data_IF_069836734435
#
_entry.id   IF_069836734435
#
_cell.length_a   1.000
_cell.length_b   1.000
_cell.length_c   1.000
_cell.angle_alpha   90.00
_cell.angle_beta   90.00
_cell.angle_gamma   90.00
#
_symmetry.space_group_name_H-M   'P 1'
#
loop_
_entity.id
_entity.type
_entity.pdbx_description
1 polymer ?
#
# COMPACT_ATOMS: atom_id res chain seq x y z
N UNK A 1 9.55 -18.48 -12.72
CA UNK A 1 8.89 -17.88 -12.18
C UNK A 1 9.51 -18.14 -10.82
N UNK A 2 9.58 -17.22 -10.36
CA UNK A 2 10.01 -17.35 -9.00
C UNK A 2 8.82 -17.69 -7.66
N UNK A 3 8.62 -19.32 -7.13
CA UNK A 3 8.17 -19.73 -6.48
C UNK A 3 7.49 -18.79 -4.99
N UNK A 4 7.84 -18.01 -4.45
CA UNK A 4 8.18 -16.99 -3.25
C UNK A 4 6.72 -16.18 -4.24
N UNK A 5 6.83 -15.17 -5.09
CA UNK A 5 6.26 -14.27 -6.28
C UNK A 5 4.63 -15.09 -6.69
N UNK A 6 4.84 -16.67 -6.94
CA UNK A 6 3.84 -17.36 -6.77
C UNK A 6 2.62 -17.57 -5.72
N UNK A 7 3.29 -17.92 -4.72
CA UNK A 7 2.93 -17.84 -3.62
C UNK A 7 2.30 -16.60 -2.94
N UNK A 8 3.25 -15.28 -3.52
CA UNK A 8 2.57 -14.13 -2.63
C UNK A 8 1.34 -13.81 -3.61
N UNK A 9 1.17 -14.25 -4.89
CA UNK A 9 0.30 -13.56 -5.47
C UNK A 9 -1.37 -14.64 -5.62
N UNK A 10 -1.13 -16.28 -5.27
CA UNK A 10 -1.94 -16.39 -4.53
C UNK A 10 -2.58 -16.39 -3.33
N UNK A 11 -1.94 -15.63 -2.97
CA UNK A 11 -2.21 -15.25 -1.25
C UNK A 11 -3.16 -14.25 -1.44
N UNK A 12 -2.53 -13.15 -2.49
CA UNK A 12 -3.17 -12.01 -2.46
C UNK A 12 -4.22 -12.16 -3.25
N UNK A 13 -4.59 -12.96 -3.93
CA UNK A 13 -5.63 -13.44 -5.05
C UNK A 13 -6.89 -13.73 -4.18
N UNK A 14 -6.42 -14.90 -3.02
CA UNK A 14 -7.44 -15.31 -1.96
C UNK A 14 -7.81 -14.42 -0.94
N UNK A 15 -7.04 -13.27 -0.46
CA UNK A 15 -7.40 -11.95 0.05
C UNK A 15 -7.94 -11.49 -0.02
N UNK A 16 -7.95 -10.82 -1.76
CA UNK A 16 -9.33 -10.21 -2.61
C UNK A 16 -10.64 -10.47 -2.31
N UNK A 17 -10.48 -12.02 -3.04
CA UNK A 17 -11.86 -12.83 -2.37
C UNK A 17 -12.42 -13.01 -1.71
N UNK A 18 -11.44 -12.68 -0.26
CA UNK A 18 -12.20 -13.15 1.09
C UNK A 18 -12.79 -12.41 2.13
N UNK A 19 -11.81 -11.16 1.76
CA UNK A 19 -11.37 -9.93 2.70
C UNK A 19 -10.64 -10.42 4.16
N UNK A 20 -9.87 -11.64 4.10
CA UNK A 20 -8.93 -12.15 4.96
C UNK A 20 -7.82 -12.82 4.44
N UNK A 21 -6.75 -12.67 5.62
CA UNK A 21 -5.34 -13.61 4.98
C UNK A 21 -5.52 -14.96 4.98
N UNK A 22 -5.96 -15.95 3.60
CA UNK A 22 -5.99 -17.31 3.48
C UNK A 22 -5.08 -18.29 4.93
N UNK A 23 -5.78 -19.23 5.10
CA UNK A 23 -4.53 -20.33 5.53
C UNK A 23 -3.47 -20.49 4.87
N UNK A 24 -2.34 -21.44 5.19
CA UNK A 24 -1.03 -21.64 4.42
C UNK A 24 -1.23 -22.77 3.51
N UNK A 25 -2.33 -23.76 3.44
CA UNK A 25 -3.04 -24.62 2.86
C UNK A 25 -3.60 -24.13 2.02
N UNK A 26 -4.97 -23.48 2.17
CA UNK A 26 -5.38 -22.73 0.51
C UNK A 26 -4.65 -22.15 -0.27
N UNK A 27 -3.92 -20.78 0.21
CA UNK A 27 -2.41 -20.64 -0.20
C UNK A 27 -1.56 -21.74 -0.97
N UNK A 28 -1.32 -22.59 -0.69
CA UNK A 28 -0.45 -23.65 -1.44
C UNK A 28 -1.06 -24.52 -2.75
N UNK A 29 -2.59 -24.51 -2.03
CA UNK A 29 -3.44 -24.94 -2.99
C UNK A 29 -3.82 -23.98 -4.30
N UNK A 30 -3.93 -23.07 -3.79
CA UNK A 30 -4.37 -22.09 -5.07
C UNK A 30 -3.08 -21.56 -5.63
N UNK A 31 -1.73 -22.07 -5.02
CA UNK A 31 -0.30 -21.47 -5.86
C UNK A 31 -0.05 -22.81 -7.00
N UNK A 32 -0.75 -23.89 -6.39
CA UNK A 32 -0.40 -25.05 -7.44
C UNK A 32 1.12 -25.88 -6.46
N UNK A 33 1.50 -25.18 -5.62
CA UNK A 33 2.60 -25.96 -4.99
C UNK A 33 2.03 -26.80 -3.49
N UNK A 34 3.57 -27.82 -3.33
CA UNK A 34 2.77 -28.76 -2.41
C UNK A 34 2.94 -28.40 -0.96
N UNK A 35 2.69 -28.16 -0.20
CA UNK A 35 2.78 -28.05 1.50
C UNK A 35 4.44 -27.25 1.88
N UNK A 36 5.23 -28.75 1.86
CA UNK A 36 6.19 -28.61 1.80
C UNK A 36 7.50 -27.54 1.22
N UNK A 37 6.46 -27.12 -0.04
CA UNK A 37 7.43 -26.17 -0.92
C UNK A 37 6.75 -24.68 -0.69
N UNK A 38 5.33 -24.34 0.16
CA UNK A 38 5.41 -23.39 0.81
C UNK A 38 5.58 -22.70 1.68
N UNK A 39 5.72 -23.84 2.89
CA UNK A 39 6.30 -23.69 4.35
C UNK A 39 8.10 -23.41 4.09
N UNK A 40 8.79 -24.12 2.89
CA UNK A 40 10.06 -23.52 2.97
C UNK A 40 10.32 -22.21 2.45
N UNK A 41 9.26 -21.59 1.51
CA UNK A 41 9.41 -19.87 1.74
C UNK A 41 9.37 -18.92 3.08
N UNK A 42 7.61 -19.37 3.54
CA UNK A 42 6.34 -18.66 4.36
C UNK A 42 6.86 -20.27 5.46
N UNK A 43 7.61 -20.35 6.33
CA UNK A 43 7.49 -21.62 7.54
C UNK A 43 6.28 -20.87 8.55
N UNK A 44 5.34 -20.05 8.43
CA UNK A 44 4.42 -19.67 9.31
C UNK A 44 3.21 -18.47 8.37
N UNK A 45 1.86 -18.76 8.93
CA UNK A 45 1.43 -17.70 8.30
C UNK A 45 1.71 -16.39 8.50
N UNK A 46 1.97 -15.81 9.63
CA UNK A 46 3.13 -14.79 10.19
C UNK A 46 3.86 -14.05 8.87
N UNK A 47 4.80 -15.24 8.39
CA UNK A 47 5.76 -14.71 7.79
C UNK A 47 5.46 -15.10 5.95
N UNK A 48 4.21 -15.59 6.03
CA UNK A 48 3.20 -15.33 4.87
C UNK A 48 2.63 -13.47 4.72
N UNK A 49 2.61 -13.60 5.82
CA UNK A 49 1.66 -11.58 5.91
C UNK A 49 2.87 -10.88 5.70
N UNK A 50 3.80 -11.29 6.51
CA UNK A 50 5.08 -10.42 6.37
C UNK A 50 5.32 -9.98 4.64
N UNK A 51 5.34 -10.79 4.10
CA UNK A 51 5.70 -11.29 2.83
C UNK A 51 5.02 -10.33 1.93
N UNK A 52 3.75 -10.42 2.03
CA UNK A 52 2.38 -9.96 1.78
C UNK A 52 2.57 -8.31 1.88
N UNK A 53 3.10 -8.09 2.96
CA UNK A 53 3.63 -6.36 3.48
C UNK A 53 4.48 -5.99 2.40
N UNK A 54 5.93 -7.03 2.86
CA UNK A 54 7.13 -6.31 1.96
C UNK A 54 7.02 -6.38 0.36
N UNK A 55 5.86 -6.78 -0.47
CA UNK A 55 5.71 -6.99 -1.42
C UNK A 55 4.32 -5.54 -2.15
N UNK A 56 3.55 -5.04 -1.07
CA UNK A 56 2.94 -4.36 -1.38
C UNK A 56 4.22 -2.83 -1.11
N UNK A 57 4.27 -2.73 -0.13
CA UNK A 57 5.45 -1.88 -0.25
C UNK A 57 6.61 -1.34 -1.35
N UNK A 58 6.72 -2.69 -2.00
CA UNK A 58 7.46 -2.75 -3.17
C UNK A 58 6.96 -1.92 -4.42
N UNK A 59 5.79 -2.53 -4.00
CA UNK A 59 4.48 -2.25 -5.77
C UNK A 59 4.54 -0.92 -5.05
N UNK A 60 4.37 -0.32 -4.25
CA UNK A 60 3.98 1.41 -3.85
C UNK A 60 5.58 2.17 -4.27
N UNK A 61 6.09 1.39 -3.69
CA UNK A 61 7.85 2.23 -3.93
C UNK A 61 8.30 2.37 -5.39
N UNK A 62 7.93 1.14 -6.37
CA UNK A 62 8.18 1.27 -7.32
C UNK A 62 7.61 2.44 -8.13
N UNK A 63 6.25 2.48 -8.19
CA UNK A 63 4.96 3.35 -8.09
C UNK A 63 5.86 4.67 -7.98
N UNK A 64 5.94 5.29 -6.34
CA UNK A 64 6.51 6.43 -6.04
C UNK A 64 7.83 7.13 -6.63
N UNK A 65 8.58 5.99 -7.43
CA UNK A 65 10.07 5.75 -7.72
C UNK A 65 9.21 6.54 -8.92
N UNK A 66 8.77 5.93 -10.12
CA UNK A 66 8.43 6.39 -11.39
C UNK A 66 7.83 7.60 -11.36
N UNK A 67 6.91 7.92 -10.56
CA UNK A 67 5.79 9.51 -10.47
C UNK A 67 7.11 10.00 -9.69
N UNK A 68 8.19 10.19 -8.88
CA UNK A 68 8.92 11.08 -8.19
C UNK A 68 10.08 11.55 -9.82
N UNK A 69 10.13 10.42 -10.95
CA UNK A 69 11.01 11.19 -11.72
C UNK A 69 10.20 12.38 -12.70
N UNK A 70 8.90 12.00 -12.73
CA UNK A 70 8.43 12.40 -13.59
C UNK A 70 7.30 14.24 -12.48
N UNK A 71 8.00 14.46 -11.66
CA UNK A 71 7.27 15.53 -10.52
C UNK A 71 5.68 15.17 -10.02
N UNK A 72 5.44 13.90 -10.25
CA UNK A 72 3.98 13.71 -10.39
C UNK A 72 3.58 13.14 -8.41
N UNK A 73 4.78 12.87 -7.75
CA UNK A 73 4.98 11.94 -6.61
C UNK A 73 3.34 12.24 -5.80
N UNK A 74 3.26 13.82 -5.20
CA UNK A 74 2.22 14.20 -4.82
C UNK A 74 0.74 13.52 -4.91
N UNK A 75 0.34 13.70 -6.44
CA UNK A 75 -0.71 13.67 -7.10
C UNK A 75 -0.72 12.03 -7.14
N UNK A 76 0.17 11.32 -7.17
CA UNK A 76 0.06 9.55 -7.63
C UNK A 76 -0.05 9.14 -6.05
N UNK A 77 0.48 9.71 -5.05
CA UNK A 77 -0.13 9.37 -3.46
C UNK A 77 -1.06 9.62 -2.99
N UNK A 78 -1.70 10.68 -3.46
CA UNK A 78 -3.25 10.81 -3.41
C UNK A 78 -4.10 9.58 -4.28
N UNK A 79 -3.79 9.40 -5.99
CA UNK A 79 -4.57 8.74 -6.17
C UNK A 79 -4.17 6.67 -5.92
N UNK A 80 -2.92 6.26 -5.55
CA UNK A 80 -2.81 4.99 -5.00
C UNK A 80 -3.69 5.28 -3.39
N UNK A 81 -4.10 5.93 -2.71
CA UNK A 81 -4.17 6.17 -1.46
C UNK A 81 -6.01 5.93 -1.23
N UNK A 82 -6.82 5.67 -2.52
CA UNK A 82 -7.82 5.24 -2.46
C UNK A 82 -7.92 3.88 -3.08
N UNK A 83 -7.77 3.19 -2.34
CA UNK A 83 -8.10 1.73 -2.58
C UNK A 83 -9.95 1.72 -3.34
N UNK A 84 -9.48 0.94 -4.50
CA UNK A 84 -10.61 1.02 -5.47
C UNK A 84 -10.92 -0.43 -5.57
N UNK A 85 -12.31 -1.10 -5.81
CA UNK A 85 -12.78 -2.42 -6.24
C UNK A 85 -12.37 -3.10 -5.06
N UNK A 86 -11.73 -4.56 -5.80
CA UNK A 86 -10.98 -5.69 -5.19
C UNK A 86 -9.84 -5.58 -3.69
N UNK A 87 -9.36 -4.00 -4.22
CA UNK A 87 -7.53 -3.56 -3.51
C UNK A 87 -8.31 -3.20 -1.70
N UNK A 88 -9.74 -3.01 -1.75
CA UNK A 88 -9.92 -2.37 -0.57
C UNK A 88 -9.77 -3.96 0.24
N UNK A 89 -9.82 -4.96 0.18
CA UNK A 89 -9.93 -6.57 0.86
C UNK A 89 -8.44 -6.47 1.54
N UNK A 90 -7.64 -5.96 0.26
CA UNK A 90 -5.96 -6.23 0.46
C UNK A 90 -5.61 -5.30 1.18
N UNK A 91 -6.03 -4.26 1.05
CA UNK A 91 -5.23 -3.26 2.33
C UNK A 91 -6.10 -3.35 3.84
N UNK A 92 -7.52 -3.61 3.64
CA UNK A 92 -7.70 -3.83 4.82
C UNK A 92 -6.97 -5.37 5.76
N UNK A 93 -6.48 -6.35 4.71
CA UNK A 93 -5.84 -7.19 5.53
C UNK A 93 -4.70 -7.14 5.71
N UNK A 94 -3.75 -6.25 4.82
CA UNK A 94 -2.82 -6.12 5.36
C UNK A 94 -2.79 -4.86 6.59
N UNK A 95 -3.90 -4.07 6.79
CA UNK A 95 -3.88 -3.42 7.97
C UNK A 95 -3.91 -4.46 9.36
N UNK A 96 -4.92 -5.44 9.08
CA UNK A 96 -4.84 -6.33 9.80
C UNK A 96 -3.71 -7.02 10.48
N UNK A 97 -2.87 -8.01 9.65
CA UNK A 97 -2.18 -8.22 9.27
C UNK A 97 -0.84 -7.03 10.52
N UNK A 98 -0.72 -6.05 9.45
CA UNK A 98 0.17 -4.94 10.69
C UNK A 98 -0.11 -5.02 11.88
N UNK A 99 -1.16 -5.48 12.21
CA UNK A 99 -1.36 -5.10 13.89
C UNK A 99 -1.56 -6.23 14.45
N UNK A 100 -1.46 -7.57 13.49
CA UNK A 100 -0.98 -8.89 14.27
C UNK A 100 0.45 -8.70 14.54
N UNK A 101 1.16 -8.23 14.15
CA UNK A 101 2.56 -8.11 14.31
C UNK A 101 3.20 -7.27 14.99
N UNK A 102 2.57 -6.35 15.80
CA UNK A 102 2.78 -5.79 17.51
C UNK A 102 3.84 -6.73 18.38
N UNK A 103 4.55 -6.95 18.24
CA UNK A 103 5.61 -7.68 18.67
C UNK A 103 6.86 -6.95 18.44
N UNK A 104 7.20 -6.29 19.11
CA UNK A 104 8.87 -4.66 19.34
C UNK A 104 9.66 -6.00 18.58
N UNK A 105 10.55 -6.08 17.58
CA UNK A 105 11.26 -6.81 16.92
C UNK A 105 10.84 -6.63 15.17
N UNK A 106 10.45 -7.01 15.02
CA UNK A 106 9.66 -7.43 13.73
C UNK A 106 10.27 -6.43 12.49
N UNK A 107 11.15 -6.63 11.37
CA UNK A 107 11.79 -6.32 10.18
C UNK A 107 10.56 -5.27 9.15
N UNK A 108 9.92 -5.47 9.27
CA UNK A 108 8.64 -4.80 8.41
C UNK A 108 7.71 -3.58 9.39
N UNK A 109 8.01 -3.65 10.25
CA UNK A 109 7.68 -2.31 11.08
C UNK A 109 8.58 -1.47 10.43
N UNK A 110 9.85 -1.53 10.76
CA UNK A 110 11.11 -0.53 10.56
C UNK A 110 10.69 -0.38 8.59
N UNK A 111 10.76 -1.33 7.99
CA UNK A 111 10.64 -1.14 6.72
C UNK A 111 9.66 -0.58 6.22
N UNK A 112 8.36 -0.17 6.71
CA UNK A 112 7.30 0.54 6.54
C UNK A 112 7.63 2.07 6.89
N UNK A 113 7.96 2.21 7.92
CA UNK A 113 8.34 3.47 8.48
C UNK A 113 9.75 4.33 7.69
N UNK A 114 10.64 3.59 6.98
CA UNK A 114 11.74 4.15 6.33
C UNK A 114 10.66 4.41 4.66
N UNK A 115 9.85 3.09 4.36
CA UNK A 115 9.35 3.51 2.65
C UNK A 115 8.17 4.86 3.20
N UNK A 116 7.74 5.15 4.16
CA UNK A 116 6.73 6.26 4.18
C UNK A 116 7.43 7.61 4.47
N UNK A 117 8.70 7.66 4.63
CA UNK A 117 9.73 8.83 5.25
C UNK A 117 9.99 9.06 3.70
N UNK A 118 11.03 7.77 2.83
CA UNK A 118 11.26 8.20 1.38
C UNK A 118 10.16 8.25 0.73
N UNK A 119 8.76 8.63 0.84
CA UNK A 119 7.93 8.39 -0.07
C UNK A 119 7.34 9.84 0.04
N UNK A 120 7.90 9.92 1.82
CA UNK A 120 7.50 11.94 1.90
C UNK A 120 8.07 12.96 1.52
N UNK A 121 9.73 12.43 1.43
CA UNK A 121 10.96 12.72 0.88
C UNK A 121 10.72 12.98 -0.76
N UNK A 122 9.77 12.03 -1.43
CA UNK A 122 9.65 12.30 -2.96
C UNK A 122 8.17 13.53 -3.25
N UNK A 123 7.08 13.30 -1.97
CA UNK A 123 6.45 14.60 -2.17
C UNK A 123 6.59 15.64 -1.81
N UNK A 124 8.10 15.73 -1.16
CA UNK A 124 8.38 17.12 -0.69
C UNK A 124 9.24 17.76 -2.00
N UNK A 125 10.12 16.80 -2.46
CA UNK A 125 10.82 17.14 -3.68
C UNK A 125 9.96 17.95 -5.09
N UNK A 126 8.81 16.88 -5.23
CA UNK A 126 7.70 17.16 -5.91
C UNK A 126 7.20 18.94 -5.76
N UNK A 127 6.50 19.27 -4.56
CA UNK A 127 5.71 20.20 -3.47
C UNK A 127 6.95 21.55 -4.19
N UNK A 128 7.83 21.10 -2.90
CA UNK A 128 8.86 21.95 -2.84
C UNK A 128 8.93 22.72 -1.44
N UNK A 129 7.91 21.86 -0.54
CA UNK A 129 7.30 22.27 0.68
C UNK A 129 6.93 21.15 1.49
N UNK A 130 7.90 21.04 2.49
CA UNK A 130 7.58 19.92 3.62
C UNK A 130 6.65 20.01 4.43
N UNK A 131 6.33 20.97 4.46
CA UNK A 131 4.56 20.87 5.49
C UNK A 131 3.36 20.41 4.62
N UNK A 132 3.58 21.02 3.33
CA UNK A 132 2.68 21.15 2.10
C UNK A 132 2.78 18.92 2.04
N UNK A 133 3.85 18.49 1.90
CA UNK A 133 4.35 17.45 1.81
C UNK A 133 3.29 16.15 2.73
N UNK A 134 3.59 16.50 4.33
CA UNK A 134 2.97 16.02 4.92
C UNK A 134 1.89 15.59 5.51
N UNK A 135 1.59 17.27 4.77
CA UNK A 135 -0.54 17.06 4.84
C UNK A 135 -0.76 16.12 3.61
N UNK A 136 -0.29 16.56 2.44
CA UNK A 136 -0.52 15.72 1.58
C UNK A 136 -0.21 14.20 1.72
N UNK A 137 0.87 13.29 2.28
CA UNK A 137 0.64 12.29 3.23
C UNK A 137 -0.06 11.45 3.70
N UNK A 138 -0.52 12.64 4.81
CA UNK A 138 -1.56 12.23 5.60
C UNK A 138 -3.02 12.35 5.45
N UNK A 139 -3.54 13.28 4.51
CA UNK A 139 -4.47 13.25 3.54
C UNK A 139 -4.76 11.59 3.12
N UNK A 140 -3.37 11.34 1.96
CA UNK A 140 -3.13 9.73 1.48
C UNK A 140 -3.16 8.87 2.54
N UNK A 141 -3.05 8.80 3.73
CA UNK A 141 -3.11 7.73 5.07
C UNK A 141 -4.95 7.68 5.76
N UNK A 142 -5.28 9.24 5.20
CA UNK A 142 -6.81 8.98 6.13
C UNK A 142 -7.77 8.33 5.21
N UNK A 143 -7.58 8.76 3.75
CA UNK A 143 -8.37 8.30 2.64
C UNK A 143 -8.34 6.95 2.46
N UNK A 144 -7.15 6.39 2.50
CA UNK A 144 -7.10 4.56 2.35
C UNK A 144 -7.66 4.15 3.69
N UNK A 145 -7.18 4.72 5.07
CA UNK A 145 -7.64 3.99 6.10
C UNK A 145 -9.12 4.09 6.48
N UNK A 146 -10.10 4.98 6.05
CA UNK A 146 -11.34 5.32 5.78
C UNK A 146 -11.93 5.10 4.92
N UNK A 147 -11.81 4.16 3.96
CA UNK A 147 -12.23 3.71 2.95
C UNK A 147 -11.81 1.86 3.69
N UNK A 148 -10.50 1.73 3.87
CA UNK A 148 -10.77 0.52 4.30
C UNK A 148 -11.34 0.16 5.39
N UNK A 149 -11.63 0.93 6.45
CA UNK A 149 -12.36 0.95 7.73
C UNK A 149 -13.84 0.36 7.17
N UNK A 150 -14.25 1.14 6.05
CA UNK A 150 -16.06 1.82 5.68
C UNK A 150 -16.34 2.39 6.19
N UNK A 151 -15.76 3.29 6.93
CA UNK A 151 -16.04 4.97 7.53
C UNK A 151 -16.70 5.54 6.28
N UNK A 152 -15.88 5.84 5.40
CA UNK A 152 -16.33 6.92 3.84
C UNK A 152 -16.52 5.74 3.23
N UNK A 153 -17.22 5.95 1.73
CA UNK A 153 -17.01 5.68 0.82
C UNK A 153 -15.95 6.29 0.00
N UNK A 154 -15.08 5.23 -1.12
CA UNK A 154 -13.94 5.67 -1.85
C UNK A 154 -14.66 7.05 -2.59
N UNK A 155 -13.83 8.07 -2.79
CA UNK A 155 -14.10 9.28 -3.32
C UNK A 155 -14.05 8.64 -5.00
N UNK A 156 -15.32 9.32 -5.73
CA UNK A 156 -15.30 9.62 -7.28
C UNK A 156 -13.93 10.07 -7.92
N UNK A 157 -13.73 10.05 -9.28
CA UNK A 157 -12.91 10.10 -9.44
C UNK A 157 -12.41 12.64 -9.22
N UNK A 158 -13.55 12.88 -9.63
CA UNK A 158 -13.65 13.85 -9.39
C UNK A 158 -14.00 14.50 -8.37
N UNK A 159 -14.12 13.72 -7.42
CA UNK A 159 -13.98 14.25 -5.71
C UNK A 159 -12.24 14.43 -5.56
N UNK A 160 -11.67 13.34 -6.35
CA UNK A 160 -10.17 13.27 -6.33
C UNK A 160 -9.34 14.11 -6.62
N UNK A 161 -10.00 14.31 -7.89
CA UNK A 161 -9.28 15.56 -8.72
C UNK A 161 -9.53 16.71 -7.97
N UNK A 162 -10.56 16.93 -7.29
CA UNK A 162 -10.79 18.60 -6.79
C UNK A 162 -9.87 18.52 -5.91
N UNK A 163 -9.70 17.05 -4.47
CA UNK A 163 -8.77 17.28 -3.66
C UNK A 163 -7.27 17.55 -3.49
N UNK A 164 -7.06 16.71 -5.20
CA UNK A 164 -5.82 16.81 -5.37
C UNK A 164 -4.78 18.50 -5.97
N UNK A 165 -6.27 19.14 -6.63
CA UNK A 165 -6.20 20.28 -7.33
C UNK A 165 -6.08 21.44 -6.24
N UNK A 166 -6.86 21.52 -5.12
CA UNK A 166 -6.39 21.69 -3.87
C UNK A 166 -5.17 21.55 -2.97
N UNK A 167 -4.91 20.37 -3.22
CA UNK A 167 -3.17 19.81 -2.23
C UNK A 167 -2.18 20.49 -2.98
N UNK A 168 -2.07 19.92 -4.26
CA UNK A 168 -0.75 19.90 -5.33
C UNK A 168 -0.69 21.27 -6.03
N UNK A 169 -2.10 21.98 -6.45
CA UNK A 169 -1.33 23.54 -7.17
C UNK A 169 -1.20 24.21 -6.40
N UNK A 170 0.04 25.13 -6.33
CA UNK A 170 0.69 26.12 -5.48
C UNK A 170 -1.07 26.99 -5.40
N UNK A 171 -1.11 28.06 -4.34
CA UNK A 171 -2.14 29.21 -4.44
C UNK A 171 -1.05 30.36 -5.26
N UNK A 172 -1.17 30.59 -6.61
CA UNK A 172 -0.13 31.88 -6.79
C UNK A 172 0.00 31.36 -8.37
N UNK A 173 0.14 30.20 -8.93
CA UNK A 173 0.44 30.57 -10.63
C UNK A 173 -0.26 30.34 -11.94
N UNK A 174 -1.56 30.89 -11.29
CA UNK A 174 -2.61 31.06 -12.18
C UNK A 174 -2.25 33.15 -13.01
N UNK A 175 -1.39 33.45 -12.42
CA UNK A 175 -1.16 34.64 -13.26
C UNK A 175 -0.28 34.93 -13.97
N UNK A 176 -0.22 34.35 -15.06
CA UNK A 176 0.62 34.81 -16.11
C UNK A 176 0.04 35.03 -17.59
#
# INVERSE_FOLDING_TARGET
MDRKALILGAARQLTLDRGVVPSLNETASKAGVSKGGLLHHFPSRAALVQGLAVAALEEIDAIMVAASTEGRAAETWLRISVPAGEDVALFRALAIAHRAVETPGDDVAAASREAIARWESMIQDDTGDATRARIIRLVGDGLAANVVAGIETAPTEAELDALIDVLVRRPGQDSR
#
